data_IF_607685442257
#
_entry.id   IF_607685442257
#
_cell.length_a   1.000
_cell.length_b   1.000
_cell.length_c   1.000
_cell.angle_alpha   90.00
_cell.angle_beta   90.00
_cell.angle_gamma   90.00
#
_symmetry.space_group_name_H-M   'P 1'
#
loop_
_entity.id
_entity.type
_entity.pdbx_description
1 polymer ?
#
# COMPACT_ATOMS: atom_id res chain seq x y z
N UNK A 1 0.49 -5.21 -10.42
CA UNK A 1 0.12 -3.96 -9.86
C UNK A 1 0.39 -3.03 -8.86
N UNK A 2 -0.17 -1.74 -9.21
CA UNK A 2 0.87 -0.70 -8.39
C UNK A 2 0.16 0.31 -8.41
N UNK A 3 -0.19 1.34 -7.47
CA UNK A 3 -0.82 2.80 -7.75
C UNK A 3 0.31 3.96 -8.21
N UNK A 4 -0.14 5.04 -8.51
CA UNK A 4 1.16 6.06 -9.29
C UNK A 4 0.04 7.44 -8.67
N UNK A 5 0.91 8.21 -8.32
CA UNK A 5 0.55 9.99 -7.93
C UNK A 5 1.76 10.54 -7.56
N UNK A 6 1.09 11.71 -7.68
CA UNK A 6 2.13 12.69 -7.00
C UNK A 6 2.69 12.76 -5.53
N UNK A 7 3.90 12.56 -5.15
CA UNK A 7 4.15 12.26 -3.83
C UNK A 7 5.49 13.33 -3.81
N UNK A 8 5.30 14.26 -2.76
CA UNK A 8 6.85 14.77 -2.07
C UNK A 8 7.53 13.99 -0.84
N UNK A 9 8.30 14.21 -0.86
CA UNK A 9 9.07 13.11 0.44
C UNK A 9 9.34 14.36 1.36
N UNK A 10 9.80 14.08 2.67
CA UNK A 10 9.71 15.01 3.72
C UNK A 10 11.14 16.04 3.87
N UNK A 11 12.04 15.28 2.62
CA UNK A 11 13.40 15.54 2.36
C UNK A 11 13.32 16.87 1.03
N UNK A 12 12.06 17.11 0.64
CA UNK A 12 11.77 17.85 -0.48
C UNK A 12 11.84 17.00 -1.82
N UNK A 13 12.12 15.99 -2.05
CA UNK A 13 12.02 15.16 -3.27
C UNK A 13 10.44 15.13 -3.26
N UNK A 14 10.19 15.66 -4.98
CA UNK A 14 9.06 15.60 -5.16
C UNK A 14 8.38 14.78 -6.68
N UNK A 15 7.96 14.08 -6.46
CA UNK A 15 7.63 12.91 -7.32
C UNK A 15 6.43 13.15 -7.96
N UNK A 16 6.26 13.49 -9.83
CA UNK A 16 4.94 13.33 -10.14
C UNK A 16 4.17 12.17 -10.24
N UNK A 17 5.57 11.24 -10.59
CA UNK A 17 4.59 9.99 -11.03
C UNK A 17 5.05 8.78 -10.27
N UNK A 18 5.26 8.81 -9.31
CA UNK A 18 5.30 8.22 -8.15
C UNK A 18 4.85 6.66 -8.21
N UNK A 19 5.38 5.76 -8.39
CA UNK A 19 5.26 4.39 -8.63
C UNK A 19 5.38 3.46 -7.69
N UNK A 20 4.28 2.98 -6.87
CA UNK A 20 4.11 2.20 -5.81
C UNK A 20 4.12 1.19 -5.54
N UNK A 21 4.68 0.01 -5.30
CA UNK A 21 4.19 -1.45 -5.39
C UNK A 21 4.07 -1.80 -3.95
N UNK A 22 3.16 -2.41 -3.59
CA UNK A 22 3.14 -3.62 -2.23
C UNK A 22 4.01 -4.42 -2.55
N UNK A 23 5.19 -4.59 -1.43
CA UNK A 23 5.99 -5.91 -1.70
C UNK A 23 6.01 -7.20 -0.77
N UNK A 24 4.90 -6.39 0.00
CA UNK A 24 4.78 -7.69 1.60
C UNK A 24 3.71 -7.28 1.87
N UNK A 25 3.25 -8.36 2.82
CA UNK A 25 1.60 -7.93 3.58
C UNK A 25 2.14 -8.82 4.72
N UNK A 26 2.15 -8.32 6.19
CA UNK A 26 2.29 -9.30 7.75
C UNK A 26 1.17 -8.96 7.95
N UNK A 27 -0.02 -10.05 8.23
CA UNK A 27 -1.17 -9.85 8.84
C UNK A 27 -1.49 -11.19 10.27
N UNK A 28 -1.21 -10.04 11.37
CA UNK A 28 -1.26 -10.19 12.28
C UNK A 28 -2.61 -10.38 13.44
N UNK A 29 -2.90 -11.54 13.77
CA UNK A 29 -4.48 -11.96 14.62
C UNK A 29 -3.43 -12.52 16.08
N UNK A 30 -4.13 -11.42 17.16
CA UNK A 30 -3.97 -11.15 18.59
C UNK A 30 -5.21 -11.92 18.92
N UNK A 31 -5.09 -13.01 19.49
CA UNK A 31 -5.74 -13.52 20.36
C UNK A 31 -6.54 -12.47 21.86
N UNK A 32 -7.76 -12.26 21.29
CA UNK A 32 -8.25 -11.52 22.41
C UNK A 32 -7.94 -9.80 22.34
N UNK A 33 -7.07 -9.70 21.10
CA UNK A 33 -6.22 -8.22 20.91
C UNK A 33 -6.94 -7.33 20.02
N UNK A 34 -5.87 -6.82 19.31
CA UNK A 34 -6.02 -6.00 18.58
C UNK A 34 -5.48 -7.01 16.83
N UNK A 35 -6.02 -7.09 16.01
CA UNK A 35 -5.65 -7.18 15.41
C UNK A 35 -5.12 -5.69 14.04
N UNK A 36 -3.68 -6.67 13.29
CA UNK A 36 -3.36 -5.33 12.31
C UNK A 36 -2.23 -6.11 11.11
N UNK A 37 -2.19 -5.07 9.98
CA UNK A 37 -1.91 -5.28 8.61
C UNK A 37 -0.64 -4.49 8.45
N UNK A 38 0.34 -5.08 8.96
CA UNK A 38 1.41 -4.21 7.82
C UNK A 38 1.63 -4.30 6.61
N UNK A 39 1.69 -3.21 5.79
CA UNK A 39 1.92 -3.12 4.43
C UNK A 39 3.09 -2.51 4.26
N UNK A 40 4.14 -3.46 3.53
CA UNK A 40 5.03 -2.80 3.18
C UNK A 40 5.46 -2.29 1.49
N UNK A 41 5.53 -1.22 1.21
CA UNK A 41 5.59 -0.39 0.04
C UNK A 41 6.94 -0.51 -0.53
N UNK A 42 7.61 -0.19 -1.78
CA UNK A 42 8.31 0.39 -2.11
C UNK A 42 8.19 1.26 -3.66
N UNK A 43 8.44 2.44 -3.06
CA UNK A 43 8.24 3.62 -4.06
C UNK A 43 9.34 4.19 -5.01
N UNK A 44 8.90 3.91 -6.23
CA UNK A 44 9.98 4.34 -7.49
C UNK A 44 9.88 5.47 -8.04
N UNK A 45 10.48 6.37 -8.32
CA UNK A 45 10.56 7.77 -9.02
C UNK A 45 9.71 7.47 -9.99
N UNK A 46 9.24 6.36 -11.37
CA UNK A 46 8.40 6.35 -11.85
C UNK A 46 7.99 4.62 -12.35
N UNK A 47 6.84 4.12 -13.43
CA UNK A 47 7.29 2.96 -13.74
C UNK A 47 8.07 2.88 -14.26
N UNK A 48 9.24 3.28 -15.10
CA UNK A 48 10.18 3.12 -16.03
C UNK A 48 11.39 2.86 -15.39
N UNK A 49 11.34 3.15 -14.37
CA UNK A 49 12.64 2.85 -13.38
C UNK A 49 12.36 1.65 -12.90
N UNK A 50 11.24 1.09 -12.51
CA UNK A 50 10.70 0.11 -11.74
C UNK A 50 11.15 -0.80 -12.94
N UNK A 51 10.77 -0.61 -13.89
CA UNK A 51 10.98 -1.76 -15.30
C UNK A 51 12.31 -1.83 -15.69
N UNK A 52 13.14 -0.82 -15.32
CA UNK A 52 14.57 -1.34 -15.42
C UNK A 52 15.18 -1.64 -14.41
N UNK A 53 14.82 -2.40 -13.65
CA UNK A 53 15.13 -3.31 -12.41
C UNK A 53 16.48 -2.00 -11.24
N UNK A 54 16.11 -0.82 -11.67
CA UNK A 54 16.74 0.26 -10.99
C UNK A 54 16.36 0.31 -9.15
N UNK A 55 16.82 0.58 -8.48
CA UNK A 55 16.29 0.39 -6.93
C UNK A 55 15.56 1.37 -6.76
N UNK A 56 14.58 1.25 -5.33
CA UNK A 56 13.24 2.20 -5.06
C UNK A 56 13.82 3.50 -4.49
N UNK A 57 13.31 4.13 -4.77
CA UNK A 57 13.44 5.61 -4.08
C UNK A 57 14.02 5.21 -2.19
N UNK A 58 12.38 4.80 -2.10
CA UNK A 58 12.45 4.53 -0.59
C UNK A 58 11.59 3.50 -0.42
N UNK A 59 11.06 3.48 1.33
CA UNK A 59 9.99 2.09 1.36
C UNK A 59 9.00 2.73 2.55
N UNK A 60 8.26 2.18 2.52
CA UNK A 60 6.94 2.64 3.46
C UNK A 60 6.44 1.64 4.10
N UNK A 61 6.26 1.68 5.73
CA UNK A 61 5.12 0.65 6.24
C UNK A 61 4.06 1.49 6.49
N UNK A 62 3.02 0.97 6.10
CA UNK A 62 1.75 1.40 6.75
C UNK A 62 0.95 0.15 7.43
N UNK A 63 0.49 1.02 8.47
CA UNK A 63 -0.22 -0.25 9.29
C UNK A 63 -1.81 -0.02 8.95
N UNK A 64 -2.99 -1.16 8.62
CA UNK A 64 -4.19 -1.04 9.11
C UNK A 64 -4.28 -1.67 10.32
N UNK A 65 -5.20 -0.49 11.01
CA UNK A 65 -5.39 -1.44 12.28
C UNK A 65 -7.22 -1.01 13.17
N UNK A 66 -8.00 -1.67 13.94
CA UNK A 66 -9.05 -1.01 14.44
C UNK A 66 -10.01 -1.31 13.03
N UNK A 67 -10.80 -0.41 12.77
CA UNK A 67 -11.87 0.12 11.54
C UNK A 67 -11.07 -0.27 10.11
N UNK A 68 -9.74 -0.13 9.68
CA UNK A 68 -9.18 0.03 8.60
C UNK A 68 -8.66 -1.57 8.43
N UNK A 69 -8.49 -2.28 9.53
CA UNK A 69 -8.33 -3.66 9.22
C UNK A 69 -9.34 -4.25 9.32
N UNK A 70 -10.54 -3.99 9.65
CA UNK A 70 -12.16 -4.73 9.91
C UNK A 70 -12.64 -4.53 8.09
N UNK A 71 -12.55 -3.36 7.91
CA UNK A 71 -12.86 -2.99 6.51
C UNK A 71 -12.41 -3.38 5.03
N UNK A 72 -10.67 -3.40 5.63
CA UNK A 72 -10.17 -4.43 3.98
C UNK A 72 -9.34 -5.60 4.31
N UNK A 73 -9.00 -6.04 5.63
CA UNK A 73 -8.59 -7.25 6.11
C UNK A 73 -9.47 -8.45 6.55
N UNK A 74 -10.37 -8.21 7.24
CA UNK A 74 -10.72 -9.17 7.80
C UNK A 74 -11.50 -10.18 6.80
N UNK A 75 -11.25 -11.68 7.47
CA UNK A 75 -11.75 -12.79 7.35
C UNK A 75 -12.96 -12.55 6.46
N UNK A 76 -14.21 -12.18 6.64
CA UNK A 76 -15.14 -12.07 5.96
C UNK A 76 -15.17 -11.07 4.42
N UNK A 77 -14.21 -10.33 5.02
CA UNK A 77 -13.80 -9.39 3.49
C UNK A 77 -13.11 -10.12 2.41
N UNK A 78 -11.72 -11.16 3.03
CA UNK A 78 -10.88 -11.66 1.88
C UNK A 78 -11.75 -12.91 1.58
N UNK A 79 -12.75 -13.07 2.39
CA UNK A 79 -13.47 -14.74 2.07
C UNK A 79 -14.08 -14.47 0.65
N UNK A 80 -14.00 -12.79 0.00
CA UNK A 80 -15.09 -12.77 -1.19
C UNK A 80 -13.86 -13.11 -2.24
N UNK A 81 -15.21 -13.42 -3.30
CA UNK A 81 -14.36 -13.88 -4.72
C UNK A 81 -13.84 -12.42 -4.92
N UNK A 82 -12.56 -12.78 -6.17
CA UNK A 82 -11.65 -11.38 -6.29
C UNK A 82 -11.35 -10.67 -5.50
N UNK A 83 -10.89 -10.71 -3.95
CA UNK A 83 -10.48 -10.03 -2.78
C UNK A 83 -9.31 -10.70 -2.55
N UNK A 84 -8.02 -10.35 -2.89
CA UNK A 84 -6.63 -10.54 -1.97
C UNK A 84 -6.07 -9.58 -0.91
N UNK A 85 -5.51 -10.13 -0.61
CA UNK A 85 -4.86 -9.80 0.40
C UNK A 85 -3.86 -8.14 -0.20
N UNK A 86 -3.30 -8.58 -1.25
CA UNK A 86 -2.98 -7.55 -2.27
C UNK A 86 -3.88 -6.37 -2.65
N UNK A 87 -5.29 -7.15 -3.27
CA UNK A 87 -5.81 -5.99 -3.67
C UNK A 87 -6.38 -5.27 -2.25
N UNK A 88 -6.74 -5.99 -1.51
CA UNK A 88 -7.11 -5.17 -0.26
C UNK A 88 -6.22 -4.16 0.15
N UNK A 89 -4.60 -4.19 0.26
CA UNK A 89 -3.69 -3.22 0.32
C UNK A 89 -3.71 -2.09 -0.50
N UNK A 90 -3.90 -2.11 -1.89
CA UNK A 90 -4.03 -1.12 -2.58
C UNK A 90 -5.43 -0.13 -2.19
N UNK A 91 -6.65 -0.78 -1.96
CA UNK A 91 -7.73 -0.36 -1.79
C UNK A 91 -7.69 1.09 -0.39
N UNK A 92 -6.55 0.36 0.54
CA UNK A 92 -6.20 0.48 1.81
C UNK A 92 -5.28 2.31 1.78
N UNK A 93 -4.50 1.43 0.71
CA UNK A 93 -3.75 3.18 0.93
C UNK A 93 -4.29 3.76 -0.35
N UNK A 94 -5.04 3.62 -1.03
CA UNK A 94 -6.09 4.62 -1.73
C UNK A 94 -6.64 5.55 -0.82
N UNK A 95 -6.68 5.25 0.22
CA UNK A 95 -7.59 5.87 1.39
C UNK A 95 -7.19 6.46 2.44
N UNK A 96 -5.75 6.54 2.31
CA UNK A 96 -5.41 7.50 3.35
C UNK A 96 -4.69 8.66 2.30
N UNK A 97 -5.07 9.57 3.19
CA UNK A 97 -4.80 11.41 2.68
C UNK A 97 -3.58 11.38 1.50
N UNK A 98 -2.23 11.00 1.94
CA UNK A 98 -1.54 11.28 1.39
C UNK A 98 -1.30 10.29 0.13
N UNK A 99 -1.94 9.64 -0.37
CA UNK A 99 -2.42 9.12 -1.52
C UNK A 99 -3.86 9.38 -2.21
N UNK A 100 -4.06 10.53 -1.60
CA UNK A 100 -5.09 10.85 -2.97
C UNK A 100 -5.15 10.99 -4.09
N UNK A 101 -6.08 10.85 -4.98
CA UNK A 101 -5.78 11.00 -6.46
C UNK A 101 -4.98 9.56 -6.94
N UNK A 102 -4.30 8.60 -6.06
CA UNK A 102 -3.62 8.03 -6.71
C UNK A 102 -4.52 7.10 -7.59
N UNK A 103 -4.03 6.41 -8.43
CA UNK A 103 -4.95 5.53 -9.59
C UNK A 103 -3.81 4.18 -9.46
N UNK A 104 -4.55 3.69 -10.27
CA UNK A 104 -4.46 1.95 -10.29
C UNK A 104 -3.78 1.95 -11.37
N UNK A 105 -2.22 1.29 -11.80
CA UNK A 105 -2.00 1.07 -12.94
C UNK A 105 -1.23 -0.75 -13.18
#
# INVERSE_FOLDING_TARGET
MAIQGHIELYNGVDMTSAYIVVSEIRIRKSEGGTNHADIYTAVYFDESIKNTNKPEVTTFIHRASGTNYTTYFDDTVLDDAGKTPFSQAYEFLKSLSQYNGFQDV
#
